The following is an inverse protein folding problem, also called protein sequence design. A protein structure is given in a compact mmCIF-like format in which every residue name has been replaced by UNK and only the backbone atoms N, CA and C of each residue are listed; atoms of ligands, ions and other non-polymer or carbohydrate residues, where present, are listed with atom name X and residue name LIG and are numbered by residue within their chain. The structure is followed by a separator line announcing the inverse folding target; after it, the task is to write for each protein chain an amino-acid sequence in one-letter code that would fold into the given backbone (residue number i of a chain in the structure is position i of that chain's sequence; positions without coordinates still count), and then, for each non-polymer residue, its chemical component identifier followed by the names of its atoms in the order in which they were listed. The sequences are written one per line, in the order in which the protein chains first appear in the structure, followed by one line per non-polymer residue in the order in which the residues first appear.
data_IF_286846893296
#
_entry.id   IF_286846893296
#
_cell.length_a   1.000
_cell.length_b   1.000
_cell.length_c   1.000
_cell.angle_alpha   90.00
_cell.angle_beta   90.00
_cell.angle_gamma   90.00
#
_symmetry.space_group_name_H-M   'P 1'
#
loop_
_entity.id
_entity.type
_entity.pdbx_description
1 polymer ?
#
# COMPACT_ATOMS: atom_id res chain seq x y z
N UNK A 1 7.51 15.96 13.77
CA UNK A 1 6.04 16.07 12.69
C UNK A 1 6.15 14.64 11.72
N UNK A 2 5.53 13.55 12.06
CA UNK A 2 5.96 12.92 11.44
C UNK A 2 4.44 13.78 10.16
N UNK A 3 4.82 13.94 9.15
CA UNK A 3 3.55 14.05 8.13
C UNK A 3 3.16 12.75 7.45
N UNK A 4 2.00 12.33 7.61
CA UNK A 4 1.12 10.82 6.92
C UNK A 4 1.52 10.92 5.72
N UNK A 5 1.90 10.20 5.52
CA UNK A 5 1.77 9.25 3.63
C UNK A 5 1.01 9.05 3.50
N UNK A 6 -0.40 9.78 3.39
CA UNK A 6 -1.88 8.73 3.45
C UNK A 6 -2.68 9.93 2.73
N UNK A 7 -3.90 9.90 2.14
CA UNK A 7 -5.27 10.30 2.06
C UNK A 7 -5.23 11.55 3.24
N UNK A 8 -5.64 12.84 2.52
CA UNK A 8 -5.44 14.05 3.38
C UNK A 8 -6.63 13.95 4.44
N UNK A 9 -7.60 13.22 4.23
CA UNK A 9 -9.08 12.91 5.55
C UNK A 9 -8.89 12.09 6.06
N UNK A 10 -7.73 10.84 5.50
CA UNK A 10 -7.36 9.52 6.36
C UNK A 10 -7.23 9.70 7.68
N UNK A 11 -7.86 9.52 8.74
CA UNK A 11 -7.62 9.18 10.10
C UNK A 11 -7.07 8.26 10.53
N UNK A 12 -5.34 7.93 10.46
CA UNK A 12 -4.34 6.91 11.33
C UNK A 12 -4.58 6.42 12.48
N UNK A 13 -4.76 5.29 12.41
CA UNK A 13 -4.75 4.56 14.03
C UNK A 13 -3.45 4.53 14.22
N UNK A 14 -2.58 3.66 13.32
CA UNK A 14 -0.85 3.60 13.70
C UNK A 14 -0.40 4.67 13.31
N UNK A 15 0.77 5.24 13.59
CA UNK A 15 1.81 5.40 13.60
C UNK A 15 2.71 4.53 11.68
N UNK A 16 3.58 5.55 11.28
CA UNK A 16 4.33 4.45 10.45
C UNK A 16 5.18 3.65 11.02
N UNK A 17 6.02 3.47 12.40
CA UNK A 17 6.56 2.39 12.40
C UNK A 17 5.59 1.23 13.12
N UNK A 18 4.45 1.35 13.77
CA UNK A 18 3.48 0.52 14.04
C UNK A 18 3.25 -0.93 12.71
N UNK A 19 2.82 0.26 11.55
CA UNK A 19 2.43 -0.50 10.61
C UNK A 19 3.53 -0.99 9.72
N UNK A 20 4.94 -0.62 9.69
CA UNK A 20 6.31 -1.66 9.31
C UNK A 20 6.11 -2.80 10.08
N UNK A 21 6.17 -2.49 11.11
CA UNK A 21 6.29 -3.53 12.38
C UNK A 21 5.10 -4.73 11.80
N UNK A 22 3.88 -4.04 12.04
CA UNK A 22 2.77 -5.29 11.41
C UNK A 22 3.22 -5.49 10.03
N UNK A 23 3.14 -5.26 9.14
CA UNK A 23 3.81 -5.43 7.79
C UNK A 23 5.06 -6.61 7.74
N UNK A 24 5.72 -6.22 8.49
CA UNK A 24 7.61 -7.00 8.61
C UNK A 24 7.23 -8.07 9.42
N UNK A 25 5.54 -8.39 10.08
CA UNK A 25 5.23 -10.13 10.62
C UNK A 25 4.74 -10.39 9.80
N UNK A 26 4.12 -10.14 8.38
CA UNK A 26 3.30 -11.19 8.04
C UNK A 26 4.72 -11.96 7.55
N UNK A 27 4.02 -13.57 7.37
CA UNK A 27 4.44 -14.45 6.89
C UNK A 27 5.52 -14.42 5.46
N UNK A 28 4.74 -13.67 4.76
CA UNK A 28 4.75 -13.36 3.01
C UNK A 28 5.54 -12.23 2.53
N UNK A 29 6.36 -11.59 3.84
CA UNK A 29 7.22 -10.60 3.36
C UNK A 29 8.88 -10.41 4.08
N UNK A 30 9.62 -10.51 3.07
CA UNK A 30 10.75 -10.73 3.36
C UNK A 30 11.27 -9.39 4.00
N UNK A 31 11.06 -7.71 2.48
CA UNK A 31 11.15 -6.56 3.28
C UNK A 31 10.52 -5.83 3.29
N UNK A 32 10.71 -4.24 4.17
CA UNK A 32 9.46 -3.27 4.13
C UNK A 32 10.48 -2.14 3.99
N UNK A 33 9.80 -1.50 2.56
CA UNK A 33 10.37 -0.01 2.59
C UNK A 33 9.62 1.17 2.68
N UNK A 34 9.83 2.30 3.18
CA UNK A 34 8.56 3.34 3.91
C UNK A 34 9.18 4.52 2.31
N UNK A 35 7.93 4.37 1.80
CA UNK A 35 8.16 5.59 0.44
C UNK A 35 7.30 6.75 0.82
N UNK A 36 7.79 7.89 0.12
CA UNK A 36 6.47 8.93 0.35
C UNK A 36 5.65 8.69 -1.30
N UNK A 37 6.08 8.67 -2.26
CA UNK A 37 5.30 8.30 -3.30
C UNK A 37 5.98 6.79 -4.10
N UNK A 38 4.99 6.23 -4.44
CA UNK A 38 5.26 4.69 -4.82
C UNK A 38 5.62 4.19 -6.10
N UNK A 39 5.49 6.20 -6.73
CA UNK A 39 6.49 5.95 -8.20
C UNK A 39 7.21 6.07 -8.49
N UNK A 40 8.26 6.07 -6.87
CA UNK A 40 9.31 6.61 -7.05
C UNK A 40 10.25 4.65 -6.85
N UNK A 41 9.11 3.89 -6.74
CA UNK A 41 9.88 2.80 -6.52
C UNK A 41 10.46 2.01 -7.09
N UNK A 42 10.24 2.65 -8.84
CA UNK A 42 11.02 1.86 -10.31
C UNK A 42 12.41 2.77 -10.23
N UNK A 43 12.62 3.56 -8.89
CA UNK A 43 14.29 4.25 -9.72
C UNK A 43 15.26 3.41 -8.01
N UNK A 44 14.28 3.26 -7.55
CA UNK A 44 14.84 2.61 -5.96
C UNK A 44 15.08 1.40 -5.73
N UNK A 45 14.38 0.53 -6.28
CA UNK A 45 14.38 -1.01 -6.66
C UNK A 45 14.37 -2.19 -7.92
N UNK A 46 14.72 -2.88 -8.22
CA UNK A 46 14.63 -3.38 -9.22
C UNK A 46 13.63 -5.11 -8.44
N UNK A 47 12.79 -5.02 -9.75
CA UNK A 47 11.53 -6.24 -9.00
C UNK A 47 11.05 -6.68 -10.75
N UNK A 48 10.40 -8.12 -10.63
CA UNK A 48 10.00 -8.78 -11.75
C UNK A 48 8.81 -8.28 -11.92
N UNK A 49 8.09 -8.03 -9.99
CA UNK A 49 6.38 -8.04 -11.11
C UNK A 49 6.10 -6.84 -9.68
N UNK A 50 5.27 -6.23 -9.91
CA UNK A 50 4.34 -5.40 -8.95
C UNK A 50 3.04 -5.93 -9.53
N UNK A 51 2.31 -5.94 -7.58
CA UNK A 51 1.25 -6.29 -7.47
C UNK A 51 0.41 -5.46 -6.45
N UNK A 52 -0.60 -4.90 -7.43
CA UNK A 52 -1.52 -4.04 -6.47
C UNK A 52 -2.56 -4.10 -6.45
N UNK A 53 -4.02 -3.64 -5.34
CA UNK A 53 -4.90 -4.03 -5.63
C UNK A 53 -5.92 -3.06 -7.13
N UNK A 54 -6.99 -3.23 -6.76
CA UNK A 54 -7.77 -2.83 -8.09
C UNK A 54 -8.45 -1.19 -8.06
N UNK A 55 -8.06 -0.81 -6.51
CA UNK A 55 -8.34 0.55 -6.10
C UNK A 55 -7.40 1.32 -6.35
N UNK A 56 -6.07 1.38 -6.37
CA UNK A 56 -4.54 1.70 -6.41
C UNK A 56 -4.78 2.74 -7.94
N UNK A 57 -5.39 3.67 -7.89
CA UNK A 57 -5.49 4.21 -9.21
C UNK A 57 -4.51 5.55 -9.31
N UNK A 58 -4.37 5.87 -8.68
CA UNK A 58 -3.60 7.52 -8.44
C UNK A 58 -2.24 7.34 -9.27
N UNK A 59 -1.93 8.48 -9.69
CA UNK A 59 -0.72 9.15 -10.69
C UNK A 59 0.57 7.94 -10.28
N UNK A 60 0.93 8.02 -8.89
CA UNK A 60 2.10 7.10 -8.43
C UNK A 60 2.02 5.98 -9.05
N UNK A 61 1.21 4.85 -9.08
CA UNK A 61 0.76 3.62 -9.33
C UNK A 61 0.63 3.72 -10.87
N UNK A 62 0.00 4.87 -11.83
CA UNK A 62 0.00 4.59 -13.16
C UNK A 62 1.43 4.54 -13.45
N UNK A 63 2.47 5.74 -13.18
CA UNK A 63 3.58 5.57 -13.20
C UNK A 63 4.75 4.48 -13.10
N UNK A 64 4.22 3.19 -12.08
CA UNK A 64 4.85 2.26 -12.04
C UNK A 64 4.20 1.34 -12.75
N UNK A 65 3.01 1.26 -13.56
CA UNK A 65 2.26 0.39 -14.50
C UNK A 65 2.84 0.62 -15.85
N UNK A 66 2.87 1.87 -16.15
CA UNK A 66 3.36 2.29 -17.51
C UNK A 66 5.21 2.17 -17.61
N UNK A 67 5.69 2.11 -16.57
CA UNK A 67 7.16 1.53 -16.59
C UNK A 67 7.48 0.16 -16.65
N UNK A 68 6.43 -0.70 -16.01
CA UNK A 68 6.36 -2.00 -15.81
C UNK A 68 6.23 -2.38 -17.47
N UNK A 69 5.21 -2.17 -18.05
CA UNK A 69 4.70 -2.09 -19.68
C UNK A 69 6.25 -1.75 -20.41
N UNK A 70 6.79 -0.61 -20.54
CA UNK A 70 8.34 -0.33 -21.07
C UNK A 70 9.69 -1.50 -20.51
N UNK A 71 9.48 -1.83 -19.45
CA UNK A 71 10.42 -2.66 -19.15
C UNK A 71 10.42 -3.93 -19.11
N UNK A 72 9.44 -4.96 -19.54
CA UNK A 72 9.57 -6.39 -19.66
C UNK A 72 9.24 -6.99 -18.34
N UNK A 73 8.29 -5.77 -17.59
CA UNK A 73 7.94 -6.23 -16.05
C UNK A 73 6.66 -6.67 -15.73
N UNK A 74 6.15 -7.16 -15.06
CA UNK A 74 4.74 -7.72 -14.79
C UNK A 74 3.61 -6.84 -13.70
N UNK A 75 2.56 -6.93 -14.33
CA UNK A 75 1.62 -5.74 -13.25
C UNK A 75 0.79 -7.02 -12.70
N UNK A 76 0.05 -7.27 -11.37
CA UNK A 76 -0.92 -8.29 -11.28
C UNK A 76 -2.01 -7.18 -10.29
N UNK A 77 -3.03 -7.91 -10.38
CA UNK A 77 -4.12 -7.01 -9.58
C UNK A 77 -4.45 -7.93 -8.89
N UNK A 78 -4.43 -7.69 -7.67
CA UNK A 78 -4.90 -8.45 -6.69
C UNK A 78 -6.63 -7.99 -6.00
N UNK A 79 -7.32 -9.29 -5.64
CA UNK A 79 -8.52 -8.95 -6.06
C UNK A 79 -8.90 -8.29 -4.06
N UNK A 80 -9.82 -7.88 -4.15
CA UNK A 80 -9.77 -7.31 -2.53
C UNK A 80 -10.94 -8.61 -1.43
N UNK A 81 -10.12 -8.62 -0.70
CA UNK A 81 -10.89 -9.89 0.39
C UNK A 81 -12.80 -9.08 0.63
N UNK A 82 -13.38 -9.83 0.60
CA UNK A 82 -14.99 -9.12 0.93
C UNK A 82 -15.13 -9.30 2.55
N UNK A 83 -15.65 -7.86 3.09
CA UNK A 83 -15.78 -7.87 4.64
C UNK A 83 -14.94 -7.51 5.22
N UNK A 84 -13.16 -6.80 4.55
CA UNK A 84 -12.34 -6.89 5.55
C UNK A 84 -12.03 -5.67 5.16
N UNK A 85 -11.90 -4.12 6.05
CA UNK A 85 -11.61 -2.76 5.10
C UNK A 85 -11.27 -2.75 7.11
N UNK A 86 -10.06 -0.92 6.98
CA UNK A 86 -10.06 -0.62 8.03
C UNK A 86 -11.34 0.30 8.75
N UNK A 87 -11.58 0.57 7.67
CA UNK A 87 -13.31 1.28 7.40
C UNK A 87 -14.47 0.43 8.70
N UNK A 88 -14.36 -0.54 7.97
CA UNK A 88 -15.64 -1.53 8.74
C UNK A 88 -14.95 -1.36 10.26
N UNK A 89 -14.05 -1.71 10.31
CA UNK A 89 -13.53 -2.10 11.88
C UNK A 89 -13.45 -1.08 12.29
N UNK A 90 -13.11 0.39 12.25
CA UNK A 90 -13.47 1.63 12.67
C UNK A 90 -15.04 1.64 13.40
N UNK A 91 -15.63 1.51 12.32
CA UNK A 91 -17.37 1.51 12.50
C UNK A 91 -17.82 0.58 13.62
N UNK A 92 -17.43 -0.93 13.23
CA UNK A 92 -17.77 -1.64 14.37
C UNK A 92 -16.96 -1.71 15.67
N UNK A 93 -15.85 -0.94 15.69
CA UNK A 93 -15.57 -0.25 17.07
C UNK A 93 -16.53 0.25 17.87
N UNK A 94 -17.01 1.89 16.82
CA UNK A 94 -17.56 2.85 17.26
C UNK A 94 -19.26 2.38 17.57
N UNK A 95 -19.71 1.56 16.87
CA UNK A 95 -21.25 0.54 17.31
C UNK A 95 -21.35 -0.39 18.72
N UNK A 96 -19.56 -0.61 19.01
CA UNK A 96 -19.73 -1.59 20.45
C UNK A 96 -19.82 -0.99 21.39
N UNK A 97 -20.21 0.33 21.33
CA UNK A 97 -20.22 1.23 22.56
C UNK A 97 -21.48 1.23 22.89
#
# INVERSE_FOLDING_TARGET
MASAIGIPDASLVYSTEERCYMVSAIRYVDEVVVYRNVGDIVDEVDFDLFAKGPDQSHAGFQRVVDYCGENDKEVVVMARTEGISSSELKDLIKCMK
#
